data_IF_433644607313
#
_entry.id   IF_433644607313
#
_cell.length_a   1.000
_cell.length_b   1.000
_cell.length_c   1.000
_cell.angle_alpha   90.00
_cell.angle_beta   90.00
_cell.angle_gamma   90.00
#
_symmetry.space_group_name_H-M   'P 1'
#
loop_
_entity.id
_entity.type
_entity.pdbx_description
1 polymer ?
#
# COMPACT_ATOMS: atom_id res chain seq x y z
N UNK A 1 2.27 31.81 -1.24
CA UNK A 1 3.44 30.93 -1.44
C UNK A 1 2.69 29.66 -1.27
N UNK A 2 2.99 29.10 -2.31
CA UNK A 2 3.02 27.80 -2.45
C UNK A 2 4.11 27.45 -2.21
N UNK A 3 4.51 26.35 -1.14
CA UNK A 3 5.88 25.94 -1.19
C UNK A 3 5.82 24.61 -1.76
N UNK A 4 6.43 24.59 -2.75
CA UNK A 4 6.44 23.49 -3.64
C UNK A 4 7.49 22.83 -3.04
N UNK A 5 6.55 20.96 -2.11
CA UNK A 5 8.35 19.91 -1.50
C UNK A 5 8.97 19.61 -2.58
N UNK A 6 9.79 20.13 -2.91
CA UNK A 6 10.49 19.15 -3.69
C UNK A 6 11.15 17.81 -3.16
N UNK A 7 10.77 16.58 -3.31
CA UNK A 7 11.42 15.23 -2.71
C UNK A 7 12.56 15.27 -2.99
N UNK A 8 13.50 15.05 -1.85
CA UNK A 8 15.12 14.79 -2.32
C UNK A 8 15.21 12.99 -2.96
N UNK A 9 16.11 12.83 -3.51
CA UNK A 9 16.27 11.47 -3.95
C UNK A 9 16.60 10.67 -2.80
N UNK A 10 17.31 11.29 -1.86
CA UNK A 10 16.96 9.97 -0.42
C UNK A 10 15.15 9.81 -0.22
N UNK A 11 14.66 10.90 -0.30
CA UNK A 11 12.87 10.69 0.00
C UNK A 11 12.51 9.96 -0.83
N UNK A 12 12.50 10.06 -2.13
CA UNK A 12 12.43 9.27 -3.50
C UNK A 12 12.92 7.62 -3.25
N UNK A 13 14.27 7.50 -2.68
CA UNK A 13 14.61 6.21 -2.81
C UNK A 13 13.80 5.29 -2.04
N UNK A 14 13.54 6.34 -0.63
CA UNK A 14 13.03 5.85 0.72
C UNK A 14 11.44 5.23 0.30
N UNK A 15 10.95 6.11 -0.48
CA UNK A 15 9.14 5.83 -0.62
C UNK A 15 8.85 4.84 -1.64
N UNK A 16 10.13 4.83 -2.62
CA UNK A 16 10.27 3.47 -3.61
C UNK A 16 10.55 2.15 -3.04
N UNK A 17 11.29 2.16 -1.90
CA UNK A 17 11.66 0.88 -0.72
C UNK A 17 10.26 0.91 -0.34
N UNK A 18 9.65 1.72 0.29
CA UNK A 18 8.29 1.19 0.97
C UNK A 18 7.40 1.01 -0.21
N UNK A 19 7.04 1.01 -1.12
CA UNK A 19 6.52 0.45 -2.23
C UNK A 19 6.57 -0.71 -2.08
N UNK A 20 8.13 -0.90 -2.96
CA UNK A 20 8.51 -2.14 -3.03
C UNK A 20 8.27 -3.35 -1.57
N UNK A 21 8.09 -3.08 -0.47
CA UNK A 21 7.86 -3.74 0.16
C UNK A 21 7.03 -4.05 0.44
N UNK A 22 5.27 -3.24 0.17
CA UNK A 22 3.91 -3.08 -0.24
C UNK A 22 3.93 -3.94 -1.35
N UNK A 23 4.97 -4.26 -2.54
CA UNK A 23 4.16 -4.80 -4.01
C UNK A 23 4.63 -6.35 -3.72
N UNK A 24 5.57 -6.73 -2.72
CA UNK A 24 6.03 -8.34 -1.86
C UNK A 24 5.36 -8.98 -1.54
N UNK A 25 3.87 -8.14 -1.14
CA UNK A 25 2.94 -9.19 0.07
C UNK A 25 1.88 -9.22 -1.04
N UNK A 26 1.60 -10.87 -1.28
CA UNK A 26 0.42 -11.16 -2.17
C UNK A 26 -0.82 -10.86 -1.33
N UNK A 27 -1.12 -10.03 -1.59
CA UNK A 27 -2.58 -9.81 -0.70
C UNK A 27 -3.93 -10.08 -1.61
N UNK A 28 -3.93 -11.06 -2.51
CA UNK A 28 -4.87 -11.74 -3.28
C UNK A 28 -6.20 -12.03 -2.65
N UNK A 29 -7.10 -11.20 -2.83
CA UNK A 29 -8.74 -11.50 -1.48
C UNK A 29 -9.03 -12.39 -2.40
N UNK A 30 -9.38 -12.59 -3.89
CA UNK A 30 -10.36 -13.42 -4.30
C UNK A 30 -9.53 -15.61 -4.41
N UNK A 31 -8.40 -15.40 -3.66
CA UNK A 31 -8.02 -17.05 -3.40
C UNK A 31 -7.56 -17.25 -2.11
N UNK A 32 -8.17 -18.03 -1.53
CA UNK A 32 -8.06 -18.43 0.43
C UNK A 32 -7.01 -18.78 0.07
N UNK A 33 -5.97 -19.45 -0.62
CA UNK A 33 -4.63 -20.18 -0.58
C UNK A 33 -3.76 -18.37 -0.04
N UNK A 34 -3.86 -17.43 -0.26
CA UNK A 34 -3.77 -15.92 -0.20
C UNK A 34 -3.91 -15.85 1.03
N UNK A 35 -5.21 -15.93 1.59
CA UNK A 35 -5.91 -15.85 3.17
C UNK A 35 -4.69 -14.87 4.55
N UNK A 36 -3.65 -16.09 4.31
CA UNK A 36 -2.91 -15.49 5.55
C UNK A 36 -1.98 -14.07 5.15
N UNK A 37 -1.96 -13.82 3.89
CA UNK A 37 -0.97 -12.82 3.47
C UNK A 37 -1.86 -11.69 3.54
N UNK A 38 -3.35 -11.54 3.48
CA UNK A 38 -4.31 -10.55 3.73
C UNK A 38 -4.34 -10.20 5.30
N UNK A 39 -3.82 -10.97 6.05
CA UNK A 39 -3.85 -10.39 7.05
C UNK A 39 -2.14 -9.77 7.58
N UNK A 40 -1.24 -10.61 7.05
CA UNK A 40 -0.06 -10.33 7.23
C UNK A 40 0.02 -8.53 6.15
N UNK A 41 -0.83 -8.64 5.16
CA UNK A 41 -0.38 -7.06 4.48
C UNK A 41 -1.46 -6.17 5.61
N UNK A 42 -2.49 -6.59 6.14
CA UNK A 42 -3.07 -5.73 7.02
C UNK A 42 -2.40 -5.43 8.59
N UNK A 43 -1.49 -6.00 9.01
CA UNK A 43 -0.62 -5.70 9.92
C UNK A 43 0.65 -5.02 9.50
N UNK A 44 1.37 -5.41 8.57
CA UNK A 44 2.37 -4.35 8.11
C UNK A 44 1.62 -2.96 7.59
N UNK A 45 0.67 -2.79 6.88
CA UNK A 45 -0.16 -1.25 6.72
C UNK A 45 -0.25 -0.41 8.17
N UNK A 46 -0.95 -1.09 9.13
CA UNK A 46 -1.14 -0.70 10.42
C UNK A 46 0.09 -0.32 10.80
N UNK A 47 1.16 -0.71 10.88
CA UNK A 47 2.78 -0.45 11.25
C UNK A 47 2.96 0.85 9.96
N UNK A 48 2.78 0.80 9.20
CA UNK A 48 2.98 1.91 8.32
C UNK A 48 2.50 2.93 8.22
N UNK A 49 1.16 2.69 8.35
CA UNK A 49 0.37 4.18 9.27
C UNK A 49 0.63 4.82 10.44
N UNK A 50 1.38 3.80 11.51
CA UNK A 50 1.91 4.45 12.81
C UNK A 50 3.18 5.31 12.20
N UNK A 51 4.21 4.77 11.10
CA UNK A 51 5.84 5.41 11.11
C UNK A 51 4.65 6.46 10.66
N UNK A 52 3.65 6.70 9.42
CA UNK A 52 3.55 8.00 8.90
C UNK A 52 2.83 9.11 9.60
N UNK A 53 2.67 8.86 11.12
CA UNK A 53 2.19 9.36 11.98
C UNK A 53 1.05 9.52 12.39
N UNK A 54 0.00 8.73 12.61
CA UNK A 54 -1.07 8.34 12.91
C UNK A 54 -1.00 7.85 14.21
N UNK A 55 -1.84 8.56 15.09
CA UNK A 55 -1.72 8.50 16.42
C UNK A 55 -2.28 7.45 17.33
N UNK A 56 -3.40 6.70 16.26
CA UNK A 56 -3.51 5.08 16.99
C UNK A 56 -3.79 4.43 15.40
N UNK A 57 -3.83 3.23 15.24
CA UNK A 57 -4.60 2.49 13.88
C UNK A 57 -4.71 1.05 14.58
N UNK A 58 -5.68 0.46 14.43
CA UNK A 58 -6.60 -0.78 14.49
C UNK A 58 -7.02 -1.80 13.30
N UNK A 59 -7.39 -2.65 13.42
CA UNK A 59 -7.39 -4.02 12.74
C UNK A 59 -8.91 -4.40 13.04
N UNK A 60 -9.73 -3.96 12.02
CA UNK A 60 -11.31 -4.55 12.12
C UNK A 60 -11.55 -6.24 11.37
N UNK A 61 -11.52 -7.15 12.42
CA UNK A 61 -11.99 -8.38 11.96
C UNK A 61 -13.19 -8.19 10.80
N UNK A 62 -13.32 -8.86 10.04
CA UNK A 62 -14.80 -8.80 8.99
C UNK A 62 -15.35 -10.44 9.12
N UNK A 63 -16.54 -10.50 8.40
CA UNK A 63 -16.73 -12.10 7.77
C UNK A 63 -15.97 -12.63 6.37
N UNK A 64 -15.07 -11.39 5.98
CA UNK A 64 -14.36 -11.26 4.43
C UNK A 64 -12.97 -11.03 5.01
N UNK A 65 -12.23 -9.96 4.71
CA UNK A 65 -11.12 -9.25 4.55
C UNK A 65 -10.73 -8.64 5.65
N UNK A 66 -9.85 -8.21 6.47
CA UNK A 66 -9.44 -7.51 7.47
C UNK A 66 -9.54 -6.09 7.41
N UNK A 67 -10.46 -4.78 8.14
CA UNK A 67 -10.46 -3.21 7.11
C UNK A 67 -9.29 -2.59 8.40
N UNK A 68 -7.91 -2.20 8.01
CA UNK A 68 -7.12 -1.43 8.97
C UNK A 68 -7.83 0.38 8.91
N UNK A 69 -7.74 0.39 9.86
CA UNK A 69 -8.26 2.15 10.53
C UNK A 69 -6.40 2.48 10.80
N UNK A 70 -6.75 3.91 10.36
CA UNK A 70 -5.56 4.69 11.46
C UNK A 70 -6.56 6.54 11.67
N UNK A 71 -5.97 6.95 12.56
CA UNK A 71 -6.25 8.16 13.06
C UNK A 71 -5.45 9.25 13.08
N UNK A 72 -5.20 10.41 12.73
CA UNK A 72 -4.62 11.96 13.37
C UNK A 72 -5.45 12.84 13.45
N UNK A 73 -5.68 12.82 14.76
CA UNK A 73 -6.35 13.95 15.46
C UNK A 73 -5.48 15.31 15.83
N UNK A 74 -5.19 15.84 15.18
CA UNK A 74 -4.44 17.11 15.28
C UNK A 74 -5.77 18.40 16.25
N UNK A 75 -6.65 18.72 16.23
CA UNK A 75 -7.73 19.95 16.94
C UNK A 75 -8.73 19.37 16.42
N UNK A 76 -9.95 18.25 17.51
CA UNK A 76 -11.14 18.36 17.65
C UNK A 76 -12.21 19.15 16.39
N UNK A 77 -12.35 20.43 16.35
CA UNK A 77 -12.34 22.10 16.02
C UNK A 77 -12.12 21.82 14.23
N UNK A 78 -11.08 20.88 14.18
CA UNK A 78 -11.10 21.12 12.47
C UNK A 78 -11.74 20.28 11.98
N UNK A 79 -11.69 20.15 10.80
CA UNK A 79 -12.74 19.36 9.68
C UNK A 79 -11.88 17.79 9.71
N UNK A 80 -12.38 16.97 9.55
CA UNK A 80 -11.60 15.46 9.38
C UNK A 80 -12.15 15.16 7.92
N UNK A 81 -11.06 14.68 7.24
CA UNK A 81 -10.80 14.57 6.19
C UNK A 81 -10.65 12.92 6.19
N UNK A 82 -11.44 11.95 5.68
CA UNK A 82 -11.53 10.49 5.32
C UNK A 82 -10.78 9.83 4.30
N UNK A 83 -9.90 9.43 4.25
CA UNK A 83 -8.60 8.69 3.02
C UNK A 83 -9.24 7.04 2.66
N UNK A 84 -9.79 6.62 1.90
CA UNK A 84 -10.34 5.73 1.20
C UNK A 84 -9.13 5.04 0.63
N UNK A 85 -8.56 3.71 1.09
CA UNK A 85 -8.02 2.80 -0.13
C UNK A 85 -8.47 1.38 -0.15
N UNK A 86 -8.00 0.81 -1.09
CA UNK A 86 -7.99 -0.50 -1.00
C UNK A 86 -6.80 -1.71 -1.57
N UNK A 87 -6.64 -2.64 -0.37
CA UNK A 87 -4.65 -3.24 -0.67
C UNK A 87 -4.72 -4.29 -0.97
N UNK A 88 -6.02 -4.83 -1.44
CA UNK A 88 -6.33 -6.00 -2.16
C UNK A 88 -5.65 -6.08 -3.62
N UNK A 89 -4.88 -7.13 -4.36
CA UNK A 89 -4.85 -7.09 -5.61
C UNK A 89 -5.65 -8.34 -6.38
N UNK A 90 -5.94 -8.22 -7.48
CA UNK A 90 -6.01 -9.41 -7.96
C UNK A 90 -5.25 -10.48 -8.63
N UNK A 91 -5.61 -12.08 -9.02
CA UNK A 91 -4.64 -12.72 -9.17
C UNK A 91 -4.24 -12.25 -10.43
N UNK A 92 -2.73 -13.17 -10.08
CA UNK A 92 -1.55 -12.53 -11.26
C UNK A 92 -1.77 -13.25 -12.06
N UNK A 93 -2.86 -13.71 -12.76
CA UNK A 93 -2.83 -14.45 -13.88
C UNK A 93 -3.35 -13.85 -15.38
N UNK A 94 -2.99 -14.12 -16.56
CA UNK A 94 -2.30 -15.36 -16.99
C UNK A 94 -0.31 -14.72 -16.10
N UNK A 95 0.23 -15.86 -15.53
CA UNK A 95 1.74 -16.28 -15.23
C UNK A 95 2.33 -15.94 -16.14
N UNK A 96 2.71 -16.31 -17.78
CA UNK A 96 3.26 -16.42 -18.74
C UNK A 96 3.16 -15.18 -19.43
N UNK A 97 2.81 -14.07 -19.21
CA UNK A 97 2.54 -13.01 -19.75
C UNK A 97 3.54 -11.74 -18.91
N UNK A 98 4.03 -12.12 -17.73
CA UNK A 98 5.07 -11.85 -17.14
C UNK A 98 6.38 -12.09 -16.97
N UNK A 99 7.11 -10.71 -17.08
CA UNK A 99 8.45 -10.76 -17.45
C UNK A 99 9.08 -10.68 -15.91
N UNK A 100 8.59 -10.53 -15.23
CA UNK A 100 9.21 -10.82 -13.61
C UNK A 100 8.21 -11.79 -12.24
N UNK A 101 8.63 -12.17 -11.62
CA UNK A 101 7.65 -12.67 -11.09
C UNK A 101 6.88 -11.67 -10.43
N UNK A 102 5.16 -12.05 -10.32
CA UNK A 102 4.56 -10.65 -10.04
C UNK A 102 4.64 -9.85 -8.73
N UNK A 103 5.23 -10.62 -7.36
CA UNK A 103 5.53 -10.35 -6.38
C UNK A 103 7.36 -10.04 -6.02
N UNK A 104 7.73 -10.04 -7.18
CA UNK A 104 8.96 -9.50 -7.23
C UNK A 104 9.06 -8.27 -8.19
N UNK A 105 8.97 -6.87 -7.14
CA UNK A 105 8.96 -5.51 -8.01
C UNK A 105 10.00 -5.09 -8.35
N UNK A 106 10.39 -4.45 -9.61
CA UNK A 106 11.16 -4.65 -10.36
C UNK A 106 10.53 -3.14 -11.14
N UNK A 107 12.01 -2.16 -11.54
CA UNK A 107 11.59 -0.74 -11.75
C UNK A 107 12.30 -1.60 -13.37
N UNK A 108 11.23 -1.10 -14.59
CA UNK A 108 11.15 -1.07 -16.06
C UNK A 108 11.38 0.37 -16.70
N UNK A 109 12.42 0.23 -17.77
CA UNK A 109 12.08 1.33 -18.44
C UNK A 109 11.20 1.54 -19.65
N UNK A 110 10.21 2.32 -20.24
CA UNK A 110 9.06 1.69 -20.90
C UNK A 110 9.23 2.81 -21.72
N UNK A 111 9.91 2.41 -22.69
CA UNK A 111 9.58 3.19 -23.89
C UNK A 111 8.54 3.25 -24.21
N UNK A 112 7.77 4.46 -24.10
CA UNK A 112 6.32 4.77 -24.23
C UNK A 112 6.25 5.30 -25.66
N UNK A 113 6.32 4.53 -26.57
CA UNK A 113 5.64 5.46 -28.39
C UNK A 113 5.04 5.83 -27.91
N UNK A 114 4.61 7.70 -28.56
CA UNK A 114 3.32 8.56 -28.93
C UNK A 114 3.16 7.80 -29.95
N UNK A 115 2.16 7.51 -29.82
CA UNK A 115 1.37 7.08 -31.82
C UNK A 115 1.38 8.49 -32.47
#
# INVERSE_FOLDING_TARGET
MSTVITLSEEEKSKYLNELFEFLKLPSVSADSKFSKYMNTTANWLSNELLKSGCDSTKIYETNGHPIVYGEKIINPSYPTILVYGHYDVQPPDPLELWNSPPFEPIIKKTDIHPE
#
